data_IF_764795291729
#
_entry.id   IF_764795291729
#
_cell.length_a   1.000
_cell.length_b   1.000
_cell.length_c   1.000
_cell.angle_alpha   90.00
_cell.angle_beta   90.00
_cell.angle_gamma   90.00
#
_symmetry.space_group_name_H-M   'P 1'
#
loop_
_entity.id
_entity.type
_entity.pdbx_description
1 polymer ?
#
# COMPACT_ATOMS: atom_id res chain seq x y z
N UNK A 1 -16.75 -10.45 -1.90
CA UNK A 1 -16.02 -11.38 -1.37
C UNK A 1 -17.11 -11.99 -0.64
N UNK A 2 -17.02 -10.79 0.87
CA UNK A 2 -18.39 -11.77 1.39
C UNK A 2 -19.72 -11.29 1.20
N UNK A 3 -20.10 -10.64 0.44
CA UNK A 3 -21.48 -10.77 -0.12
C UNK A 3 -21.80 -11.97 -1.33
N UNK A 4 -20.40 -12.17 -1.59
CA UNK A 4 -20.61 -13.80 -2.82
C UNK A 4 -20.70 -14.74 -1.82
N UNK A 5 -20.13 -15.21 -0.62
CA UNK A 5 -19.60 -15.89 0.40
C UNK A 5 -21.32 -16.36 1.29
N UNK A 6 -21.79 -15.12 1.72
CA UNK A 6 -22.82 -15.32 2.59
C UNK A 6 -24.56 -15.12 1.78
N UNK A 7 -23.92 -15.08 0.36
CA UNK A 7 -25.36 -14.79 -0.82
C UNK A 7 -25.94 -13.53 -0.39
N UNK A 8 -26.05 -12.70 0.45
CA UNK A 8 -26.19 -11.54 0.80
C UNK A 8 -26.27 -10.46 -0.40
N UNK A 9 -26.85 -10.14 -1.31
CA UNK A 9 -27.29 -8.76 -2.31
C UNK A 9 -26.88 -7.45 -1.61
N UNK A 10 -27.09 -6.86 -0.68
CA UNK A 10 -26.97 -5.78 -0.08
C UNK A 10 -25.40 -5.72 0.03
N UNK A 11 -24.43 -6.41 0.34
CA UNK A 11 -22.93 -6.58 0.22
C UNK A 11 -22.19 -6.11 -1.01
N UNK A 12 -23.18 -6.84 -2.24
CA UNK A 12 -22.87 -6.82 -3.70
C UNK A 12 -22.96 -5.36 -3.67
N UNK A 13 -24.35 -4.95 -3.77
CA UNK A 13 -24.46 -3.61 -3.96
C UNK A 13 -23.41 -2.69 -3.32
N UNK A 14 -23.80 -2.68 -2.19
CA UNK A 14 -22.79 -1.29 -1.29
C UNK A 14 -21.21 -1.34 -1.87
N UNK A 15 -20.48 -3.18 -2.47
CA UNK A 15 -19.37 -3.15 -2.83
C UNK A 15 -18.98 -2.51 -4.46
N UNK A 16 -20.31 -2.43 -5.21
CA UNK A 16 -20.64 -2.06 -6.12
C UNK A 16 -20.10 -0.57 -6.43
N UNK A 17 -21.16 -0.13 -5.34
CA UNK A 17 -21.41 1.38 -5.33
C UNK A 17 -20.54 2.32 -4.75
N UNK A 18 -19.58 1.19 -3.62
CA UNK A 18 -18.04 1.80 -2.94
C UNK A 18 -16.80 1.96 -4.72
N UNK A 19 -17.41 0.73 -5.35
CA UNK A 19 -16.33 1.03 -6.98
C UNK A 19 -16.88 2.17 -7.48
N UNK A 20 -17.87 2.26 -7.60
CA UNK A 20 -18.28 3.63 -8.40
C UNK A 20 -17.68 4.79 -8.09
N UNK A 21 -18.17 5.14 -6.31
CA UNK A 21 -17.01 6.52 -6.31
C UNK A 21 -15.91 6.07 -6.28
N UNK A 22 -14.94 5.15 -6.35
CA UNK A 22 -13.17 5.61 -6.68
C UNK A 22 -13.23 5.70 -7.90
N UNK A 23 -14.11 5.07 -8.68
CA UNK A 23 -13.94 4.85 -10.43
C UNK A 23 -14.14 7.01 -10.78
N UNK A 24 -14.85 7.56 -9.89
CA UNK A 24 -15.02 8.84 -10.20
C UNK A 24 -13.89 9.87 -9.76
N UNK A 25 -13.31 9.31 -9.05
CA UNK A 25 -11.64 10.47 -7.90
C UNK A 25 -11.18 10.95 -9.08
N UNK A 26 -11.91 12.30 -8.77
CA UNK A 26 -10.92 13.50 -9.69
C UNK A 26 -9.08 12.96 -9.39
N UNK A 27 -8.98 13.64 -10.60
CA UNK A 27 -7.77 13.29 -11.30
C UNK A 27 -6.42 14.73 -11.39
N UNK A 28 -5.25 14.43 -10.49
CA UNK A 28 -4.22 15.34 -10.24
C UNK A 28 -3.18 14.69 -10.64
N UNK A 29 -2.51 15.38 -12.00
CA UNK A 29 -1.42 14.51 -12.44
C UNK A 29 -1.07 12.90 -12.64
N UNK A 30 -2.26 12.48 -12.46
CA UNK A 30 -2.16 10.31 -12.41
C UNK A 30 -2.65 10.22 -11.15
N UNK A 31 -2.37 10.98 -9.79
CA UNK A 31 -2.88 10.50 -8.75
C UNK A 31 -4.15 11.24 -8.60
N UNK A 32 -4.61 10.64 -6.99
CA UNK A 32 -6.54 10.26 -6.88
C UNK A 32 -6.39 10.19 -5.51
N UNK A 33 -7.66 11.25 -4.84
CA UNK A 33 -7.73 10.99 -3.63
C UNK A 33 -8.38 9.70 -3.05
N UNK A 34 -8.15 9.45 -1.73
CA UNK A 34 -8.34 7.99 -1.32
C UNK A 34 -9.74 8.16 -0.32
N UNK A 35 -10.14 9.46 -0.44
CA UNK A 35 -11.52 9.15 1.00
C UNK A 35 -12.26 10.29 0.29
N UNK A 36 -13.63 9.70 0.39
CA UNK A 36 -14.68 10.37 -0.08
C UNK A 36 -15.62 10.58 0.95
N UNK A 37 -16.12 11.76 1.30
CA UNK A 37 -17.34 11.81 2.82
C UNK A 37 -18.14 12.43 1.98
N UNK A 38 -19.16 11.19 2.16
CA UNK A 38 -20.52 11.80 1.40
C UNK A 38 -21.37 12.31 2.83
N UNK A 39 -21.99 13.87 2.54
CA UNK A 39 -22.55 14.33 2.86
C UNK A 39 -24.42 14.46 2.72
N UNK A 40 -24.97 14.62 3.70
CA UNK A 40 -26.91 14.16 4.09
C UNK A 40 -27.30 15.06 2.89
N UNK A 41 -26.86 15.88 2.18
CA UNK A 41 -27.20 16.54 0.69
C UNK A 41 -26.89 15.78 -0.33
N UNK A 42 -25.84 14.65 0.07
CA UNK A 42 -25.03 13.89 -1.21
C UNK A 42 -23.96 14.68 -1.74
N UNK A 43 -23.46 15.81 -1.35
CA UNK A 43 -22.72 15.99 -1.87
C UNK A 43 -21.03 15.24 -1.54
N UNK A 44 -20.07 15.20 -2.69
CA UNK A 44 -19.13 14.81 -2.48
C UNK A 44 -18.18 15.15 -1.89
N UNK A 45 -17.28 15.34 -0.93
CA UNK A 45 -15.84 15.54 -0.40
C UNK A 45 -15.18 14.77 -0.60
N UNK A 46 -14.23 14.89 -1.59
CA UNK A 46 -12.67 14.27 -1.47
C UNK A 46 -11.71 15.00 -1.24
N UNK A 47 -10.53 14.12 -0.18
CA UNK A 47 -9.66 14.21 0.98
C UNK A 47 -8.51 13.11 0.17
N UNK A 48 -7.54 13.75 0.04
CA UNK A 48 -6.04 13.18 -0.35
C UNK A 48 -5.54 12.45 0.81
N UNK A 49 -5.76 12.98 2.18
CA UNK A 49 -5.95 12.50 3.70
C UNK A 49 -6.73 12.79 4.78
N UNK A 50 -7.15 11.89 5.66
CA UNK A 50 -8.05 12.57 6.63
C UNK A 50 -7.95 13.61 7.49
N UNK A 51 -6.96 14.28 7.77
CA UNK A 51 -6.39 15.72 7.98
C UNK A 51 -5.50 15.03 9.07
N UNK A 52 -5.57 14.04 9.97
CA UNK A 52 -5.35 13.66 11.33
C UNK A 52 -3.38 14.10 11.35
N UNK A 53 -2.85 14.03 9.90
CA UNK A 53 -0.81 14.64 10.37
C UNK A 53 -1.14 15.84 9.67
N UNK A 54 -2.15 16.50 9.38
CA UNK A 54 -2.41 17.89 8.51
C UNK A 54 -2.54 17.84 6.97
N UNK A 55 -1.91 16.93 6.71
CA UNK A 55 -1.70 17.03 4.62
C UNK A 55 -2.69 16.45 4.15
N UNK A 56 -4.04 17.27 4.16
CA UNK A 56 -5.05 16.86 3.63
C UNK A 56 -4.72 17.36 2.24
N UNK A 57 -3.85 18.07 1.81
CA UNK A 57 -3.82 18.58 0.59
C UNK A 57 -2.35 17.47 -0.20
N UNK A 58 -1.66 16.77 0.49
CA UNK A 58 -0.87 16.25 -0.20
C UNK A 58 -1.54 14.63 -0.52
N UNK A 59 -1.15 14.56 -1.82
CA UNK A 59 -1.47 12.67 -2.23
C UNK A 59 -0.29 11.58 -1.46
N UNK A 60 -0.35 10.26 -0.96
CA UNK A 60 -0.23 10.15 -0.04
C UNK A 60 -0.17 8.29 -0.87
N UNK A 61 1.33 7.94 -1.86
CA UNK A 61 1.46 6.84 -2.75
C UNK A 61 0.86 5.62 -1.91
N UNK A 62 1.23 5.01 -0.19
CA UNK A 62 1.10 3.94 0.25
C UNK A 62 -0.67 4.05 0.13
N UNK A 63 -1.80 4.66 0.24
CA UNK A 63 -2.93 4.29 0.25
C UNK A 63 -3.43 4.17 -1.17
N UNK A 64 -2.94 5.13 -1.87
CA UNK A 64 -2.95 5.04 -3.85
C UNK A 64 -2.75 3.80 -3.82
N UNK A 65 -1.67 3.58 -3.65
CA UNK A 65 -1.14 1.75 -4.50
C UNK A 65 -2.17 0.78 -4.15
N UNK A 66 -2.10 0.72 -2.74
CA UNK A 66 -2.96 0.06 -2.09
C UNK A 66 -4.47 -0.41 -2.64
N UNK A 67 -5.14 0.84 -2.39
CA UNK A 67 -6.44 0.96 -3.49
C UNK A 67 -6.41 0.71 -4.89
N UNK A 68 -5.53 1.22 -5.79
CA UNK A 68 -5.44 0.62 -6.88
C UNK A 68 -4.71 -0.98 -7.38
N UNK A 69 -4.40 -1.55 -6.04
CA UNK A 69 -4.24 -3.01 -6.46
C UNK A 69 -5.40 -3.29 -5.87
N UNK A 70 -6.15 -3.16 -4.75
CA UNK A 70 -7.34 -3.62 -4.50
C UNK A 70 -8.18 -3.75 -5.64
N UNK A 71 -8.73 -2.59 -6.66
CA UNK A 71 -9.15 -2.91 -7.49
C UNK A 71 -8.74 -3.83 -8.68
N UNK A 72 -7.72 -3.96 -8.80
CA UNK A 72 -6.99 -4.71 -10.11
C UNK A 72 -7.31 -6.13 -9.29
N UNK A 73 -7.53 -6.47 -8.04
CA UNK A 73 -8.22 -7.99 -7.57
C UNK A 73 -9.20 -8.02 -7.85
N UNK A 74 -10.03 -6.93 -7.27
CA UNK A 74 -11.77 -6.97 -7.69
C UNK A 74 -11.97 -7.01 -9.51
N UNK A 75 -11.30 -6.30 -10.19
CA UNK A 75 -11.69 -6.50 -11.62
C UNK A 75 -11.10 -8.12 -12.22
N UNK A 76 -10.32 -8.84 -11.90
CA UNK A 76 -9.96 -9.97 -12.04
C UNK A 76 -10.24 -10.92 -11.66
N UNK A 77 -11.01 -10.67 -10.16
CA UNK A 77 -11.65 -11.92 -9.72
C UNK A 77 -13.05 -11.74 -9.14
N UNK A 78 -13.37 -10.74 -9.30
CA UNK A 78 -14.82 -10.64 -9.10
C UNK A 78 -16.36 -9.86 -9.80
N UNK A 79 -15.38 -8.71 -10.54
CA UNK A 79 -16.05 -8.17 -12.06
C UNK A 79 -15.50 -8.07 -13.03
N UNK A 80 -15.13 -9.50 -13.74
CA UNK A 80 -14.28 -8.86 -15.32
C UNK A 80 -14.78 -8.19 -16.03
N UNK A 81 -16.44 -7.61 -15.80
CA UNK A 81 -17.00 -7.22 -16.73
C UNK A 81 -16.37 -5.56 -16.35
N UNK A 82 -16.01 -4.94 -15.48
CA UNK A 82 -15.56 -4.05 -15.57
C UNK A 82 -14.43 -3.90 -15.32
N UNK A 83 -12.92 -4.44 -15.76
CA UNK A 83 -11.53 -4.62 -15.62
C UNK A 83 -11.39 -3.76 -16.65
N UNK A 84 -11.70 -3.76 -18.14
CA UNK A 84 -11.29 -2.45 -18.48
C UNK A 84 -11.00 -1.11 -18.01
N UNK A 85 -12.56 -0.67 -17.41
CA UNK A 85 -12.75 0.23 -17.04
C UNK A 85 -11.60 0.94 -15.67
N UNK A 86 -11.23 -0.48 -14.54
CA UNK A 86 -10.50 -0.61 -13.62
C UNK A 86 -9.04 -0.22 -14.39
N UNK A 87 -8.62 -1.18 -15.14
CA UNK A 87 -7.42 -0.91 -15.87
C UNK A 87 -6.96 0.71 -16.57
N UNK A 88 -8.24 1.06 -17.10
CA UNK A 88 -7.83 2.49 -17.74
C UNK A 88 -7.87 4.11 -16.21
N UNK A 89 -8.90 3.29 -15.38
CA UNK A 89 -8.42 4.14 -14.06
C UNK A 89 -7.15 3.88 -13.36
N UNK A 90 -6.08 2.89 -13.32
CA UNK A 90 -5.15 2.20 -13.02
C UNK A 90 -4.17 2.89 -13.59
N UNK A 91 -4.11 3.23 -15.02
CA UNK A 91 -3.10 3.75 -15.82
C UNK A 91 -2.49 4.94 -15.68
N UNK A 92 -2.79 6.63 -15.28
CA UNK A 92 -2.45 7.49 -15.12
C UNK A 92 -1.87 7.47 -13.76
N UNK A 93 -2.09 6.67 -13.21
CA UNK A 93 -1.24 6.27 -11.72
C UNK A 93 -0.18 5.66 -11.90
N UNK A 94 -0.18 5.00 -12.59
CA UNK A 94 0.90 3.34 -12.96
C UNK A 94 2.29 4.71 -13.87
N UNK A 95 1.65 5.14 -14.84
CA UNK A 95 2.83 6.23 -15.51
C UNK A 95 3.37 7.33 -14.97
N UNK A 96 2.32 7.78 -13.23
CA UNK A 96 2.79 9.10 -12.90
C UNK A 96 3.69 8.13 -11.74
N UNK A 97 4.19 7.25 -11.25
CA UNK A 97 4.75 6.09 -10.70
C UNK A 97 6.25 6.21 -11.29
N UNK A 98 6.23 5.88 -12.51
CA UNK A 98 7.50 5.28 -13.45
C UNK A 98 8.00 6.50 -13.52
N UNK A 99 7.41 7.65 -13.47
CA UNK A 99 8.02 8.80 -13.57
C UNK A 99 9.12 9.79 -12.28
N UNK A 100 7.82 9.15 -11.20
CA UNK A 100 8.55 9.21 -9.67
C UNK A 100 9.59 8.63 -9.36
N UNK A 101 9.88 7.66 -9.23
CA UNK A 101 10.85 6.62 -9.26
C UNK A 101 12.39 7.26 -9.26
N UNK A 102 12.62 7.14 -7.57
CA UNK A 102 14.42 7.39 -7.45
C UNK A 102 15.28 6.67 -7.93
N UNK A 103 16.56 6.77 -8.62
CA UNK A 103 17.28 6.16 -9.18
C UNK A 103 17.97 4.57 -8.34
N UNK A 104 17.61 4.96 -6.86
CA UNK A 104 18.05 3.77 -6.11
C UNK A 104 16.56 3.07 -5.90
N UNK A 105 15.50 3.14 -6.83
CA UNK A 105 13.97 2.25 -7.17
C UNK A 105 13.41 2.72 -5.98
N UNK A 106 13.75 3.52 -4.64
CA UNK A 106 12.51 4.25 -3.90
C UNK A 106 11.56 4.99 -4.80
N UNK A 107 10.02 4.99 -4.03
CA UNK A 107 9.42 6.14 -4.90
C UNK A 107 8.14 6.85 -3.55
N UNK A 108 9.06 8.20 -3.76
CA UNK A 108 8.63 8.78 -2.44
C UNK A 108 7.11 8.28 -1.99
N UNK A 109 6.99 8.83 -0.94
CA UNK A 109 6.10 8.72 -0.19
C UNK A 109 4.52 9.82 -0.24
N UNK A 110 4.80 10.96 -0.66
CA UNK A 110 4.00 12.08 -0.23
C UNK A 110 4.78 13.13 -1.36
N UNK A 111 3.44 13.32 -1.67
CA UNK A 111 3.46 14.46 -3.39
C UNK A 111 2.33 15.57 -3.20
N UNK A 112 2.85 16.83 -3.57
CA UNK A 112 2.12 17.97 -3.67
C UNK A 112 1.25 18.17 -4.52
N UNK A 113 0.33 18.29 -4.93
CA UNK A 113 -1.00 18.66 -6.14
C UNK A 113 0.35 18.89 -7.46
N UNK A 114 0.91 19.42 -7.52
CA UNK A 114 1.99 19.73 -8.62
C UNK A 114 3.16 18.26 -9.59
N UNK A 115 2.63 17.34 -7.82
CA UNK A 115 3.43 16.08 -8.31
C UNK A 115 4.78 16.26 -8.08
N UNK A 116 5.28 17.24 -7.00
CA UNK A 116 6.85 17.13 -6.61
C UNK A 116 7.08 16.51 -5.36
N UNK A 117 7.73 15.73 -5.24
CA UNK A 117 7.93 15.33 -3.75
C UNK A 117 7.82 15.89 -2.27
N UNK A 118 7.04 15.98 -1.76
CA UNK A 118 6.45 17.31 -0.87
C UNK A 118 7.04 16.66 0.57
N UNK A 119 7.53 15.78 1.08
CA UNK A 119 8.63 15.31 2.76
C UNK A 119 9.66 14.37 2.55
N UNK A 120 10.78 15.60 2.99
CA UNK A 120 12.13 14.94 2.84
C UNK A 120 12.25 14.02 3.42
N UNK A 121 11.80 13.76 4.53
CA UNK A 121 12.31 12.59 5.21
C UNK A 121 11.77 11.04 4.61
N UNK A 122 11.03 11.42 3.58
CA UNK A 122 10.58 9.86 3.06
C UNK A 122 10.64 9.60 1.33
N UNK A 123 11.06 10.75 1.04
CA UNK A 123 11.66 10.59 -0.56
C UNK A 123 13.09 9.95 -0.64
N UNK A 124 13.64 9.78 -0.06
CA UNK A 124 14.62 8.71 -0.26
C UNK A 124 15.24 7.23 -0.01
N UNK A 125 14.22 7.18 1.39
CA UNK A 125 13.97 6.32 1.82
C UNK A 125 12.53 5.80 2.42
N UNK A 126 12.09 4.84 2.46
CA UNK A 126 10.72 3.98 3.02
C UNK A 126 10.20 3.20 2.33
N UNK A 127 9.85 2.40 3.48
CA UNK A 127 8.99 0.95 3.65
C UNK A 127 7.95 0.66 2.32
N UNK A 128 7.00 2.03 2.62
CA UNK A 128 5.75 1.94 1.91
C UNK A 128 6.32 1.73 0.17
N UNK A 129 7.44 1.78 -0.18
CA UNK A 129 7.82 1.48 -1.97
C UNK A 129 7.08 -0.06 -2.10
N UNK A 130 6.84 -0.81 -0.90
CA UNK A 130 6.61 -1.84 -1.06
C UNK A 130 5.11 -1.86 -1.75
N UNK A 131 4.34 -1.27 -1.30
CA UNK A 131 3.27 -1.24 -1.43
C UNK A 131 2.72 -1.09 -3.34
N UNK A 132 3.57 0.14 -3.47
CA UNK A 132 3.80 0.82 -5.18
C UNK A 132 4.41 -0.51 -6.15
N UNK A 133 6.02 -1.06 -5.21
CA UNK A 133 5.65 -2.71 -5.93
C UNK A 133 4.87 -2.94 -6.42
N UNK A 134 3.83 -3.71 -5.46
CA UNK A 134 2.72 -4.98 -5.70
C UNK A 134 1.96 -4.06 -6.40
N UNK A 135 1.38 -2.86 -6.38
CA UNK A 135 0.51 -2.37 -7.71
C UNK A 135 1.26 -2.44 -8.92
N UNK A 136 1.96 -2.08 -9.51
CA UNK A 136 2.94 -2.02 -10.04
C UNK A 136 3.32 -3.42 -11.18
N UNK A 137 3.80 -4.12 -10.06
CA UNK A 137 3.80 -6.01 -10.37
C UNK A 137 2.26 -6.22 -11.35
N UNK A 138 1.38 -6.47 -10.52
CA UNK A 138 0.16 -6.63 -10.80
C UNK A 138 -0.03 -6.15 -11.70
N UNK A 139 -0.14 -4.65 -11.94
CA UNK A 139 -0.69 -3.59 -12.96
C UNK A 139 -0.11 -3.74 -14.48
N UNK A 140 1.38 -4.22 -14.51
CA UNK A 140 2.16 -4.31 -15.84
C UNK A 140 2.17 -5.86 -15.69
N UNK A 141 1.85 -6.96 -14.99
CA UNK A 141 1.70 -7.80 -15.86
C UNK A 141 -0.06 -8.44 -16.06
N UNK A 142 -1.10 -7.58 -15.54
CA UNK A 142 -2.45 -7.56 -16.14
C UNK A 142 -2.39 -6.69 -17.64
N UNK A 143 -1.45 -5.55 -17.96
CA UNK A 143 -1.45 -5.06 -19.22
C UNK A 143 -0.50 -5.38 -20.02
N UNK A 144 0.59 -6.03 -19.65
CA UNK A 144 1.15 -6.85 -20.27
C UNK A 144 2.82 -5.64 -20.42
N UNK A 145 3.09 -4.75 -19.34
CA UNK A 145 3.09 -3.19 -19.68
C UNK A 145 4.89 -3.64 -18.79
N UNK A 146 5.74 -3.87 -20.10
CA UNK A 146 7.40 -3.91 -19.27
C UNK A 146 7.58 -2.82 -18.50
N UNK A 147 7.45 -1.26 -18.44
CA UNK A 147 7.78 -0.37 -18.53
C UNK A 147 7.86 -0.49 -16.85
N UNK A 148 6.31 -0.74 -16.78
CA UNK A 148 5.38 -0.82 -15.57
C UNK A 148 6.62 -1.40 -14.64
N UNK A 149 6.54 -3.05 -14.84
CA UNK A 149 6.76 -4.13 -14.47
C UNK A 149 8.90 -3.98 -14.02
N UNK A 150 9.33 -2.76 -15.14
CA UNK A 150 10.73 -3.04 -14.62
C UNK A 150 11.00 -1.80 -13.56
N UNK A 151 10.06 -1.25 -13.61
CA UNK A 151 9.99 -0.18 -12.29
C UNK A 151 9.24 -0.70 -11.10
N UNK A 152 8.36 -1.35 -10.71
CA UNK A 152 7.49 -2.19 -9.77
C UNK A 152 9.11 -3.31 -9.59
N UNK A 153 10.04 -3.96 -10.51
CA UNK A 153 10.84 -4.63 -9.97
C UNK A 153 12.13 -3.57 -9.11
N UNK A 154 12.61 -2.48 -9.92
CA UNK A 154 13.25 -1.99 -9.57
C UNK A 154 12.88 -1.52 -7.85
N UNK A 155 11.68 -1.41 -7.53
CA UNK A 155 10.99 -0.87 -6.29
C UNK A 155 10.93 -2.01 -5.45
N UNK A 156 10.91 -3.44 -6.12
CA UNK A 156 10.81 -4.58 -4.99
C UNK A 156 12.60 -4.78 -4.48
N UNK A 157 13.24 -4.78 -5.38
CA UNK A 157 14.56 -4.52 -5.36
C UNK A 157 14.87 -3.43 -3.94
N UNK A 158 14.97 -1.69 -4.29
CA UNK A 158 15.12 -1.68 -2.96
C UNK A 158 14.35 -1.84 -1.54
N UNK A 159 13.65 -2.81 -1.54
CA UNK A 159 13.11 -3.15 -0.50
C UNK A 159 14.07 -4.42 -0.02
N UNK A 160 14.51 -5.46 -0.78
CA UNK A 160 15.20 -6.15 -0.47
C UNK A 160 16.31 -6.11 -0.17
N UNK A 161 17.36 -4.52 -0.92
CA UNK A 161 18.75 -4.65 -0.49
C UNK A 161 18.48 -3.38 0.48
N UNK A 162 17.72 -2.25 0.79
CA UNK A 162 17.40 -1.09 1.90
C UNK A 162 16.99 -1.60 3.29
N UNK A 163 15.64 -1.98 2.64
CA UNK A 163 14.79 -2.71 4.08
C UNK A 163 14.79 -3.60 4.74
N UNK A 164 14.44 -4.60 3.68
CA UNK A 164 14.87 -6.28 4.56
C UNK A 164 15.78 -6.50 5.38
N UNK A 165 17.06 -6.26 4.78
CA UNK A 165 18.32 -6.67 5.57
C UNK A 165 18.33 -6.34 6.77
N UNK A 166 17.80 -5.29 7.55
CA UNK A 166 18.04 -4.33 8.75
C UNK A 166 16.39 -4.17 9.63
N UNK A 167 16.15 -5.02 8.62
CA UNK A 167 14.03 -4.98 9.06
C UNK A 167 14.25 -2.99 9.40
N UNK A 168 14.20 -2.32 8.15
CA UNK A 168 14.10 -0.82 8.00
C UNK A 168 12.82 -0.61 7.52
N UNK A 169 11.41 -0.64 8.57
CA UNK A 169 10.37 -0.63 7.81
C UNK A 169 9.67 0.28 8.12
N UNK A 170 10.54 1.91 8.05
CA UNK A 170 9.94 2.91 8.36
C UNK A 170 8.90 3.49 7.21
N UNK A 171 7.98 3.81 7.72
CA UNK A 171 6.91 4.95 6.89
C UNK A 171 6.18 5.59 7.88
N UNK A 172 5.34 5.96 6.77
CA UNK A 172 5.23 7.74 7.66
C UNK A 172 3.92 7.27 8.82
N UNK A 173 3.66 5.92 8.78
CA UNK A 173 2.79 5.62 9.99
C UNK A 173 3.35 5.22 11.47
N UNK A 174 5.11 4.92 11.05
CA UNK A 174 6.24 5.04 12.23
C UNK A 174 6.31 5.71 13.08
N UNK A 175 6.56 6.91 11.58
CA UNK A 175 7.54 8.39 12.69
C UNK A 175 5.98 9.22 13.08
N UNK A 176 5.34 9.54 12.10
CA UNK A 176 4.19 10.90 12.46
C UNK A 176 2.55 9.91 13.24
N UNK A 177 2.61 8.82 13.12
CA UNK A 177 1.33 9.01 13.42
C UNK A 177 1.45 7.63 15.05
N UNK A 178 1.89 6.80 15.21
CA UNK A 178 2.60 5.60 16.29
C UNK A 178 3.19 6.04 17.26
N UNK A 179 3.92 6.09 16.87
CA UNK A 179 5.67 6.18 17.62
C UNK A 179 5.79 7.87 18.49
N UNK A 180 5.78 8.67 17.38
CA UNK A 180 6.22 10.41 17.31
C UNK A 180 7.81 9.81 17.22
N UNK A 181 8.26 9.07 16.85
CA UNK A 181 9.89 8.87 17.47
C UNK A 181 11.01 9.93 15.92
N UNK A 182 11.62 10.23 15.89
CA UNK A 182 12.74 10.63 14.87
C UNK A 182 12.69 9.84 13.79
N UNK A 183 12.97 10.37 12.64
CA UNK A 183 12.81 9.10 11.59
C UNK A 183 14.34 8.53 11.52
N UNK A 184 14.22 7.54 11.43
CA UNK A 184 15.70 6.20 11.79
C UNK A 184 16.12 6.56 13.37
N UNK A 185 15.06 6.70 13.95
CA UNK A 185 15.37 6.31 15.54
C UNK A 185 15.41 4.85 15.34
N UNK A 186 16.84 4.48 16.23
CA UNK A 186 17.19 3.21 17.04
C UNK A 186 16.97 3.32 18.06
N UNK A 187 16.01 1.59 18.64
CA UNK A 187 15.80 1.80 20.03
C UNK A 187 16.75 0.69 20.73
N UNK A 188 18.07 0.74 21.19
CA UNK A 188 19.02 0.88 21.75
C UNK A 188 18.61 -0.67 22.82
N UNK A 189 17.19 -0.25 23.77
CA UNK A 189 16.96 -1.09 24.43
C UNK A 189 16.44 -2.87 23.42
N UNK A 190 15.82 -2.25 22.89
CA UNK A 190 14.94 -3.69 21.96
C UNK A 190 16.49 -3.84 20.88
N UNK A 191 16.76 -2.97 20.91
CA UNK A 191 18.16 -3.31 19.63
C UNK A 191 17.44 -3.75 18.14
N UNK A 192 16.35 -2.60 17.95
CA UNK A 192 15.54 -2.54 16.83
C UNK A 192 14.97 -1.49 16.18
N UNK A 193 14.78 -0.98 14.85
CA UNK A 193 14.37 -0.04 14.78
C UNK A 193 12.24 0.02 15.15
N UNK A 194 11.96 1.10 15.26
CA UNK A 194 10.17 0.89 14.81
C UNK A 194 9.90 0.37 13.42
N UNK A 195 8.94 -0.55 13.77
CA UNK A 195 8.46 -1.08 12.72
C UNK A 195 7.04 -0.59 12.22
N UNK A 196 6.54 -0.88 11.33
CA UNK A 196 5.55 -1.02 10.37
C UNK A 196 5.14 -1.90 9.72
N UNK A 197 4.25 -2.56 10.61
CA UNK A 197 3.63 -3.90 9.81
C UNK A 197 3.08 -4.07 8.45
N UNK A 198 2.52 -2.98 8.16
CA UNK A 198 1.25 -2.93 7.34
C UNK A 198 2.72 -3.11 5.58
N UNK A 199 3.37 -2.15 5.83
CA UNK A 199 4.68 -2.16 4.75
C UNK A 199 5.47 -3.52 4.95
N UNK A 200 5.50 -4.49 5.64
CA UNK A 200 5.66 -5.36 5.67
C UNK A 200 5.20 -6.98 4.93
N UNK A 201 3.73 -6.25 5.20
CA UNK A 201 2.78 -7.51 4.92
C UNK A 201 2.49 -6.93 2.90
N UNK A 202 2.66 -5.71 2.59
CA UNK A 202 2.79 -5.20 1.08
C UNK A 202 3.93 -5.91 0.40
N UNK A 203 5.07 -6.01 1.41
CA UNK A 203 6.26 -6.48 0.39
C UNK A 203 6.19 -7.81 0.51
N UNK A 204 5.43 -8.70 1.28
CA UNK A 204 5.58 -10.44 1.05
C UNK A 204 4.53 -10.75 0.28
N UNK A 205 3.08 -9.75 -0.10
CA UNK A 205 2.35 -9.67 -1.21
C UNK A 205 3.41 -9.75 -2.63
N UNK A 206 3.89 -8.59 -2.57
CA UNK A 206 4.74 -7.89 -3.79
C UNK A 206 6.20 -9.26 -4.33
N UNK A 207 6.56 -9.63 -3.37
CA UNK A 207 7.52 -10.82 -3.74
C UNK A 207 6.54 -11.93 -4.49
N UNK A 208 5.22 -12.34 -3.37
CA UNK A 208 4.70 -13.19 -4.51
C UNK A 208 3.92 -12.84 -5.48
N UNK A 209 3.93 -11.42 -5.97
CA UNK A 209 3.10 -11.30 -7.01
C UNK A 209 4.30 -11.57 -8.04
N UNK A 210 5.68 -11.45 -7.83
CA UNK A 210 6.59 -11.26 -8.71
C UNK A 210 7.28 -12.89 -8.69
N UNK A 211 6.86 -13.53 -7.78
CA UNK A 211 7.60 -15.09 -8.11
C UNK A 211 5.96 -15.73 -9.19
N UNK A 212 5.21 -15.19 -9.14
CA UNK A 212 4.14 -15.85 -10.20
C UNK A 212 4.59 -15.67 -11.42
N UNK A 213 5.00 -13.99 -11.74
CA UNK A 213 5.40 -13.70 -12.71
C UNK A 213 6.65 -14.54 -13.11
N UNK A 214 8.01 -14.32 -12.49
CA UNK A 214 9.11 -14.72 -13.02
C UNK A 214 10.21 -16.28 -12.72
N UNK A 215 8.97 -16.66 -11.40
CA UNK A 215 8.96 -18.26 -11.30
C UNK A 215 10.59 -18.45 -10.44
N UNK A 216 10.92 -17.22 -9.72
CA UNK A 216 11.92 -17.14 -9.42
C UNK A 216 12.00 -17.66 -7.58
N UNK A 217 12.48 -18.82 -7.44
CA UNK A 217 12.86 -19.10 -5.91
C UNK A 217 12.79 -18.49 -4.83
N UNK A 218 13.73 -17.50 -5.01
CA UNK A 218 14.40 -16.58 -4.40
C UNK A 218 13.19 -15.34 -3.78
N UNK A 219 12.27 -15.21 -4.99
CA UNK A 219 11.43 -14.27 -4.20
C UNK A 219 10.22 -15.03 -3.18
N UNK A 220 10.08 -16.43 -2.96
CA UNK A 220 9.12 -17.18 -2.18
C UNK A 220 10.66 -17.13 -0.47
N UNK A 221 11.77 -17.05 -0.85
CA UNK A 221 12.61 -17.06 0.37
C UNK A 221 12.20 -16.00 1.22
N UNK A 222 12.05 -14.53 0.21
CA UNK A 222 12.09 -13.36 0.79
C UNK A 222 10.50 -13.07 0.92
N UNK A 223 9.42 -13.58 0.57
CA UNK A 223 8.28 -13.83 1.16
C UNK A 223 8.23 -13.92 2.34
N UNK A 224 8.90 -15.52 2.52
CA UNK A 224 8.91 -16.27 3.91
C UNK A 224 9.38 -15.21 5.29
N UNK A 225 10.62 -14.94 4.85
CA UNK A 225 11.26 -14.21 5.80
C UNK A 225 10.76 -12.99 6.31
N UNK A 226 10.03 -12.09 5.10
CA UNK A 226 9.17 -10.90 5.60
C UNK A 226 8.12 -11.85 6.59
N UNK A 227 7.07 -12.57 6.49
CA UNK A 227 6.00 -13.37 7.01
C UNK A 227 6.70 -13.92 8.39
N UNK A 228 7.84 -14.49 8.45
CA UNK A 228 8.07 -15.02 9.64
C UNK A 228 8.41 -13.74 10.47
N UNK A 229 8.95 -13.07 10.41
CA UNK A 229 9.28 -11.63 10.91
C UNK A 229 8.14 -11.52 11.37
N UNK A 230 6.39 -10.67 10.99
CA UNK A 230 5.52 -10.76 10.99
C UNK A 230 4.87 -11.44 11.87
N UNK A 231 4.72 -12.85 11.86
CA UNK A 231 4.73 -13.81 12.90
C UNK A 231 4.77 -13.79 14.29
N UNK A 232 6.46 -12.74 14.59
CA UNK A 232 6.70 -12.84 15.92
C UNK A 232 5.35 -11.50 16.40
N UNK A 233 4.75 -10.48 15.88
CA UNK A 233 4.19 -9.62 16.21
C UNK A 233 3.09 -10.22 16.42
N UNK A 234 2.91 -11.29 16.21
CA UNK A 234 1.01 -11.60 16.08
C UNK A 234 0.85 -11.87 17.65
N UNK A 235 -0.56 -12.06 17.89
CA UNK A 235 -0.76 -12.27 19.93
C UNK A 235 -1.08 -13.47 19.39
N UNK A 236 -0.76 -14.45 20.51
CA UNK A 236 -0.70 -15.60 20.49
C UNK A 236 -2.02 -16.19 21.97
N UNK A 237 -1.76 -15.35 22.53
CA UNK A 237 -3.14 -15.59 23.73
C UNK A 237 -3.16 -14.35 23.90
N UNK A 238 -4.72 -14.17 24.54
CA UNK A 238 -5.50 -13.16 25.18
C UNK A 238 -4.75 -12.57 26.47
N UNK A 239 -4.26 -11.34 26.44
CA UNK A 239 -3.42 -11.09 27.37
C UNK A 239 -4.78 -10.29 28.84
N UNK A 240 -4.57 -10.99 30.04
CA UNK A 240 -5.89 -10.46 30.64
C UNK A 240 -6.14 -9.03 30.99
N UNK A 241 -5.22 -8.15 30.73
CA UNK A 241 -5.12 -6.62 31.11
C UNK A 241 -5.93 -5.74 29.75
N UNK A 242 -5.80 -6.29 28.95
CA UNK A 242 -6.33 -5.88 27.54
C UNK A 242 -7.67 -6.19 27.59
N UNK A 243 -8.56 -4.89 27.02
CA UNK A 243 -10.41 -4.90 26.95
C UNK A 243 -10.94 -5.38 25.89
N UNK A 244 -9.99 -5.81 25.12
CA UNK A 244 -10.09 -6.66 23.55
C UNK A 244 -9.84 -8.05 23.66
N UNK A 245 -10.63 -8.77 22.96
CA UNK A 245 -9.26 -9.97 22.38
C UNK A 245 -8.92 -9.85 21.44
N UNK A 246 -7.25 -9.52 21.34
CA UNK A 246 -6.39 -9.97 20.33
C UNK A 246 -5.95 -11.32 20.05
N UNK A 247 -6.12 -12.33 19.95
CA UNK A 247 -5.83 -13.53 19.65
C UNK A 247 -5.50 -13.46 17.88
N UNK A 248 -4.38 -14.04 17.61
CA UNK A 248 -4.83 -14.09 15.92
C UNK A 248 -4.14 -12.58 15.39
N UNK A 249 -4.50 -11.17 16.20
CA UNK A 249 -4.56 -10.29 15.50
C UNK A 249 -2.61 -9.96 15.40
N UNK A 250 -2.38 -9.37 14.50
CA UNK A 250 -1.00 -8.20 14.65
C UNK A 250 -0.91 -6.96 15.31
N UNK A 251 -0.23 -6.28 15.83
CA UNK A 251 0.21 -4.84 16.15
C UNK A 251 0.04 -3.87 14.44
N UNK A 252 0.48 -3.01 14.73
CA UNK A 252 0.49 -2.02 13.30
C UNK A 252 1.66 -1.68 13.30
N UNK A 253 2.17 -1.34 14.61
CA UNK A 253 3.90 -1.30 14.96
C UNK A 253 3.90 -1.80 16.32
N UNK A 254 5.50 -1.63 16.02
CA UNK A 254 6.51 -2.68 16.71
C UNK A 254 7.60 -1.69 17.46
#
# INVERSE_FOLDING_TARGET
>A
LYGRRSGQEIWKKRAQEMLNYILKAPRTKGMFPVICYVEKDGSENWQNDDGWAGYQREFHTMPMSWTAWLMLRWGKELCPERQKEILDFCRPYADFLQKAQNPNGCIPSWFSPDGIPSRAQFRDFNAETASIALFLLEYGDMVQDAAALACGRRALSFVTDQVLPRNRWYDFETFLSCSKKSFGFYDSITAQYPQCNLSAIHAAAAYLVHYRITQRPEDLEQAEAVLDYLLLTQQLWNHPLMHIKAFGGSTVQN
#
